data_IF_698241237105
#
_entry.id   IF_698241237105
#
_cell.length_a   1.000
_cell.length_b   1.000
_cell.length_c   1.000
_cell.angle_alpha   90.00
_cell.angle_beta   90.00
_cell.angle_gamma   90.00
#
_symmetry.space_group_name_H-M   'P 1'
#
loop_
_entity.id
_entity.type
_entity.pdbx_description
1 polymer ?
#
# COMPACT_ATOMS: atom_id res chain seq x y z
N UNK A 1 10.82 30.88 17.12
CA UNK A 1 10.49 29.67 17.18
C UNK A 1 11.26 29.83 19.53
N UNK A 2 10.67 29.46 19.90
CA UNK A 2 11.33 29.59 21.47
C UNK A 2 11.94 28.54 21.65
N UNK A 3 13.23 28.21 22.41
CA UNK A 3 14.00 27.02 22.89
C UNK A 3 13.56 25.92 23.06
N UNK A 4 12.66 26.46 24.20
CA UNK A 4 12.03 25.11 24.67
C UNK A 4 11.24 24.39 23.70
N UNK A 5 10.29 24.83 22.58
CA UNK A 5 9.37 24.02 21.88
C UNK A 5 10.42 23.22 20.60
N UNK A 6 12.09 23.73 20.69
CA UNK A 6 12.81 22.98 19.23
C UNK A 6 13.70 21.67 20.12
N UNK A 7 13.46 21.27 21.22
CA UNK A 7 13.74 20.14 21.80
C UNK A 7 12.86 18.98 21.76
N UNK A 8 13.47 17.76 20.81
CA UNK A 8 12.76 16.94 20.62
C UNK A 8 13.81 15.39 20.31
N UNK A 9 13.45 14.39 20.87
CA UNK A 9 14.68 13.21 21.37
C UNK A 9 14.66 12.31 20.17
N UNK A 10 15.71 12.28 19.47
CA UNK A 10 16.28 11.80 18.28
C UNK A 10 16.83 10.33 17.87
N UNK A 11 16.59 9.51 16.87
CA UNK A 11 17.07 8.51 17.01
C UNK A 11 17.16 8.30 15.12
N UNK A 12 16.78 9.47 14.42
CA UNK A 12 16.85 9.73 13.13
C UNK A 12 17.28 11.46 12.31
N UNK A 13 18.49 11.36 11.93
CA UNK A 13 19.27 12.59 11.16
C UNK A 13 18.70 14.23 12.13
N UNK A 14 19.65 14.27 12.79
CA UNK A 14 19.35 15.91 13.43
C UNK A 14 19.56 16.90 12.16
N UNK A 15 18.51 17.79 12.55
CA UNK A 15 19.04 19.20 12.02
C UNK A 15 19.34 20.17 13.53
N UNK A 16 20.64 20.75 12.85
CA UNK A 16 21.17 21.66 13.07
C UNK A 16 20.41 22.97 12.76
N UNK A 17 19.80 24.08 14.06
CA UNK A 17 19.65 25.12 14.17
C UNK A 17 20.35 26.11 14.96
N UNK A 18 20.29 27.67 14.50
CA UNK A 18 21.05 28.29 15.10
C UNK A 18 19.67 28.92 15.54
N UNK A 19 19.63 29.08 16.76
CA UNK A 19 18.38 29.62 17.51
C UNK A 19 18.96 30.48 18.78
N UNK A 20 17.99 32.04 18.95
CA UNK A 20 18.00 32.83 19.82
C UNK A 20 17.97 32.16 21.12
N UNK A 21 18.70 32.29 22.36
CA UNK A 21 19.10 31.43 24.01
C UNK A 21 17.93 33.05 24.75
N UNK A 22 17.23 32.75 25.70
CA UNK A 22 16.55 33.37 26.39
C UNK A 22 17.66 34.37 26.89
N UNK A 23 18.93 34.49 27.14
CA UNK A 23 19.86 35.44 27.39
C UNK A 23 20.20 36.61 25.83
N UNK A 24 19.88 36.29 24.83
CA UNK A 24 19.70 37.42 24.11
C UNK A 24 20.77 37.25 22.76
N UNK A 25 21.55 35.89 23.38
CA UNK A 25 22.63 34.87 22.29
C UNK A 25 22.03 34.06 21.40
N UNK A 26 22.91 33.96 20.24
CA UNK A 26 22.41 32.47 19.41
C UNK A 26 23.47 31.40 19.93
N UNK A 27 22.95 30.73 19.65
CA UNK A 27 23.54 29.06 20.23
C UNK A 27 23.13 27.98 18.93
N UNK A 28 24.41 26.93 18.72
CA UNK A 28 23.72 25.44 17.87
C UNK A 28 22.86 25.05 19.07
N UNK A 29 21.33 24.65 18.29
CA UNK A 29 20.34 23.82 18.75
C UNK A 29 20.62 22.47 17.70
N UNK A 30 20.29 21.12 18.32
CA UNK A 30 19.96 19.80 18.00
C UNK A 30 19.00 19.61 18.02
N UNK A 31 18.20 19.68 16.59
CA UNK A 31 16.80 19.08 17.14
C UNK A 31 16.52 17.71 15.88
N UNK A 32 15.27 17.58 15.69
CA UNK A 32 14.86 16.67 14.16
C UNK A 32 13.23 17.54 14.18
N UNK A 33 13.35 17.50 12.86
CA UNK A 33 12.06 17.72 12.50
C UNK A 33 10.65 16.95 12.93
N UNK A 34 9.88 17.68 13.20
CA UNK A 34 8.54 17.05 13.78
C UNK A 34 7.92 15.94 12.62
N UNK A 35 8.15 16.96 11.27
CA UNK A 35 7.83 15.70 10.29
C UNK A 35 8.86 14.33 10.38
N UNK A 36 10.20 14.63 10.47
CA UNK A 36 11.25 13.36 10.60
C UNK A 36 10.92 12.05 11.24
N UNK A 37 10.34 13.38 12.74
CA UNK A 37 9.91 11.69 13.66
C UNK A 37 8.67 11.16 13.51
N UNK A 38 7.73 11.65 12.74
CA UNK A 38 6.15 10.98 12.75
C UNK A 38 5.74 10.60 11.61
N UNK A 39 6.94 10.76 10.67
CA UNK A 39 6.47 10.26 9.36
C UNK A 39 6.29 9.39 8.82
N UNK A 40 6.96 7.89 9.65
CA UNK A 40 6.52 6.71 9.27
C UNK A 40 5.23 6.55 9.65
N UNK A 41 4.91 6.86 10.74
CA UNK A 41 3.53 6.34 11.64
C UNK A 41 2.76 7.01 10.51
N UNK A 42 2.49 8.60 10.47
CA UNK A 42 1.45 8.97 9.31
C UNK A 42 1.49 8.46 8.18
N UNK A 43 2.73 7.86 7.54
CA UNK A 43 2.48 7.25 6.09
C UNK A 43 1.65 5.68 6.45
N UNK A 44 1.92 4.95 7.27
CA UNK A 44 1.25 3.87 7.52
C UNK A 44 -0.16 3.95 7.90
N UNK A 45 -0.83 5.14 8.49
CA UNK A 45 -1.66 5.67 8.91
C UNK A 45 -2.70 5.91 7.85
N UNK A 46 -2.06 6.44 6.84
CA UNK A 46 -2.08 7.04 5.72
C UNK A 46 -3.04 5.14 4.39
N UNK A 47 -1.83 4.73 4.89
CA UNK A 47 -1.62 3.29 3.74
C UNK A 47 -2.81 2.55 4.26
N UNK A 48 -3.42 2.47 5.41
CA UNK A 48 -4.56 1.96 6.40
C UNK A 48 -5.88 2.38 5.79
N UNK A 49 -5.91 4.00 5.82
CA UNK A 49 -7.03 4.42 5.30
C UNK A 49 -7.48 4.18 3.76
N UNK A 50 -6.05 4.02 2.84
CA UNK A 50 -6.37 4.08 1.76
C UNK A 50 -6.74 2.46 1.42
N UNK A 51 -6.10 1.39 1.77
CA UNK A 51 -6.41 -0.41 2.24
C UNK A 51 -8.27 -0.09 2.15
N UNK A 52 -8.30 0.62 3.25
CA UNK A 52 -9.70 0.32 3.54
C UNK A 52 -10.97 1.28 2.42
N UNK A 53 -10.86 2.22 2.32
CA UNK A 53 -11.63 3.04 1.01
C UNK A 53 -11.38 2.25 -0.44
N UNK A 54 -10.65 1.61 -0.45
CA UNK A 54 -10.15 0.99 -2.19
C UNK A 54 -11.21 0.03 -1.80
N UNK A 55 -10.66 -1.10 -0.72
CA UNK A 55 -11.45 -2.49 -0.68
C UNK A 55 -13.04 -2.31 -0.63
N UNK A 56 -13.28 -1.59 0.01
CA UNK A 56 -15.14 -0.52 0.06
C UNK A 56 -15.65 -0.25 -1.21
N UNK A 57 -14.42 0.40 -2.36
CA UNK A 57 -14.41 0.66 -3.74
C UNK A 57 -14.84 -0.98 -4.52
N UNK A 58 -13.90 -1.63 -4.21
CA UNK A 58 -13.29 -2.76 -4.59
C UNK A 58 -14.54 -3.64 -4.63
N UNK A 59 -14.96 -3.84 -3.31
CA UNK A 59 -16.51 -4.75 -2.98
C UNK A 59 -17.71 -3.74 -3.72
N UNK A 60 -17.62 -2.65 -3.89
CA UNK A 60 -18.83 -2.26 -5.01
C UNK A 60 -18.16 -2.60 -6.25
N UNK A 61 -17.59 -3.28 -6.91
CA UNK A 61 -17.21 -3.10 -8.18
C UNK A 61 -16.51 -2.04 -8.87
N UNK A 62 -16.56 -0.55 -8.55
CA UNK A 62 -16.53 0.72 -9.07
C UNK A 62 -15.03 0.43 -9.41
N UNK A 63 -13.99 -0.32 -8.74
CA UNK A 63 -12.33 -0.41 -8.88
C UNK A 63 -12.77 -1.68 -9.86
N UNK A 64 -11.28 -2.29 -10.34
CA UNK A 64 -10.97 -3.11 -10.54
C UNK A 64 -9.78 -3.74 -9.18
N UNK A 65 -9.23 -5.09 -9.42
CA UNK A 65 -8.18 -5.93 -8.51
C UNK A 65 -7.18 -4.89 -9.17
N UNK A 66 -6.66 -4.67 -10.66
CA UNK A 66 -5.47 -3.74 -11.12
C UNK A 66 -5.49 -2.42 -10.26
N UNK A 67 -7.00 -1.56 -10.18
CA UNK A 67 -6.34 -0.16 -9.55
C UNK A 67 -6.09 -0.40 -8.77
N UNK A 68 -6.31 -1.23 -6.85
CA UNK A 68 -6.29 -1.76 -5.83
C UNK A 68 -4.87 -1.69 -6.11
N UNK A 69 -3.90 -2.94 -6.64
CA UNK A 69 -2.45 -3.68 -6.44
C UNK A 69 -1.64 -2.19 -7.21
N UNK A 70 -2.71 -1.38 -7.99
CA UNK A 70 -1.19 -0.30 -8.56
C UNK A 70 -1.65 1.02 -7.65
N UNK A 71 -2.72 1.32 -6.55
CA UNK A 71 -2.53 2.42 -5.53
C UNK A 71 -1.50 1.99 -4.46
N UNK A 72 -1.60 0.78 -4.06
CA UNK A 72 -1.11 -0.19 -3.13
C UNK A 72 0.39 -0.19 -2.97
N UNK A 73 1.08 -0.55 -4.31
CA UNK A 73 2.04 -0.68 -4.99
C UNK A 73 2.92 0.49 -5.15
N UNK A 74 1.81 1.94 -4.63
CA UNK A 74 2.21 3.17 -5.35
C UNK A 74 3.09 3.43 -6.78
N UNK A 75 2.00 2.44 -8.14
CA UNK A 75 2.69 2.47 -9.22
C UNK A 75 1.87 3.76 -10.03
N UNK A 76 2.45 4.12 -10.66
CA UNK A 76 2.23 5.44 -11.55
C UNK A 76 1.79 4.52 -13.01
N UNK A 77 0.69 5.26 -13.45
CA UNK A 77 -0.22 4.97 -14.81
C UNK A 77 0.84 4.33 -15.93
N UNK A 78 1.71 5.24 -15.68
CA UNK A 78 2.73 5.60 -16.98
C UNK A 78 3.60 4.26 -17.01
N UNK A 79 3.89 3.97 -15.77
CA UNK A 79 4.92 3.13 -15.19
C UNK A 79 4.40 1.76 -15.51
N UNK A 80 3.01 1.10 -14.88
CA UNK A 80 2.50 0.08 -15.26
C UNK A 80 2.01 -0.14 -16.41
N UNK A 81 1.87 0.77 -17.39
CA UNK A 81 1.04 0.66 -18.53
C UNK A 81 2.63 0.39 -19.63
N UNK A 82 3.64 0.82 -18.75
CA UNK A 82 5.19 0.32 -19.72
C UNK A 82 5.53 -1.44 -19.32
N UNK A 83 5.81 -1.76 -18.12
CA UNK A 83 5.93 -2.55 -17.83
C UNK A 83 4.89 -3.99 -18.13
N UNK A 84 3.80 -3.66 -17.99
CA UNK A 84 2.83 -4.76 -18.57
C UNK A 84 2.88 -4.61 -20.14
N UNK A 85 3.23 -4.04 -20.51
CA UNK A 85 3.25 -3.77 -22.45
C UNK A 85 1.97 -3.19 -22.65
N UNK A 86 1.86 -2.68 -22.58
CA UNK A 86 -0.09 -1.69 -23.18
C UNK A 86 0.13 -0.36 -23.25
N UNK A 87 -0.96 0.45 -24.09
CA UNK A 87 -1.18 1.78 -23.84
C UNK A 87 -1.84 2.19 -22.74
N UNK A 88 -1.16 3.60 -22.25
CA UNK A 88 -2.22 4.33 -21.14
C UNK A 88 -3.76 3.85 -21.07
N UNK A 89 -4.09 3.90 -22.28
CA UNK A 89 -5.61 4.01 -22.72
C UNK A 89 -6.17 2.77 -22.19
N UNK A 90 -5.61 1.84 -22.95
CA UNK A 90 -6.21 0.01 -21.99
C UNK A 90 -5.90 -0.19 -20.77
N UNK A 91 -4.54 0.36 -19.95
CA UNK A 91 -4.95 0.38 -18.91
C UNK A 91 -5.62 1.13 -18.05
N UNK A 92 -6.26 2.60 -18.27
CA UNK A 92 -7.20 3.17 -17.40
C UNK A 92 -8.61 2.39 -17.91
N UNK A 93 -9.10 1.35 -19.61
CA UNK A 93 -10.07 0.36 -19.19
C UNK A 93 -10.63 -0.70 -18.17
N UNK A 94 -8.69 -1.61 -17.94
CA UNK A 94 -8.53 -2.44 -16.74
C UNK A 94 -8.53 -2.10 -15.60
N UNK A 95 -8.22 -0.87 -15.61
CA UNK A 95 -8.92 -0.19 -14.17
C UNK A 95 -10.45 -0.32 -13.82
N UNK A 96 -10.78 -0.65 -14.30
CA UNK A 96 -12.65 -0.51 -14.07
C UNK A 96 -12.67 -2.23 -14.25
N UNK A 97 -13.96 -2.58 -13.40
CA UNK A 97 -14.74 -3.94 -12.85
C UNK A 97 -14.91 -4.51 -14.15
N UNK A 98 -15.38 -3.70 -15.01
CA UNK A 98 -16.24 -4.13 -16.37
C UNK A 98 -15.37 -4.69 -16.98
N UNK A 99 -14.01 -3.70 -17.46
CA UNK A 99 -13.19 -4.74 -18.15
C UNK A 99 -12.26 -5.90 -17.69
N UNK A 100 -11.43 -5.52 -16.03
CA UNK A 100 -11.10 -6.64 -15.83
C UNK A 100 -11.69 -7.94 -15.76
N UNK A 101 -13.29 -8.04 -15.67
CA UNK A 101 -13.93 -9.25 -15.44
C UNK A 101 -13.93 -10.02 -16.80
N UNK A 102 -13.49 -9.50 -18.34
CA UNK A 102 -13.33 -9.51 -19.24
C UNK A 102 -12.10 -10.64 -19.94
N UNK A 103 -10.49 -9.53 -19.01
CA UNK A 103 -9.80 -9.93 -19.63
C UNK A 103 -9.11 -11.36 -19.16
N UNK A 104 -8.48 -11.99 -20.33
CA UNK A 104 -8.13 -13.29 -20.61
C UNK A 104 -7.09 -13.57 -19.74
N UNK A 105 -6.93 -14.81 -19.27
CA UNK A 105 -5.81 -15.55 -18.35
C UNK A 105 -4.26 -14.74 -18.43
N UNK A 106 -3.97 -14.86 -20.02
CA UNK A 106 -2.58 -14.38 -20.40
C UNK A 106 -2.06 -12.48 -20.08
N UNK A 107 -3.19 -11.61 -20.14
CA UNK A 107 -3.60 -10.41 -19.94
C UNK A 107 -3.30 -10.40 -18.14
N UNK A 108 -4.01 -11.22 -17.49
CA UNK A 108 -4.34 -11.25 -15.94
C UNK A 108 -2.67 -11.86 -15.39
N UNK A 109 -1.92 -12.47 -15.99
CA UNK A 109 -0.47 -12.70 -15.85
C UNK A 109 0.74 -11.99 -15.86
N UNK A 110 0.52 -10.93 -16.81
CA UNK A 110 1.48 -9.73 -17.14
C UNK A 110 0.83 -8.77 -16.00
N UNK A 111 0.03 -8.78 -15.39
CA UNK A 111 -0.36 -8.23 -14.09
C UNK A 111 0.27 -8.55 -13.35
N UNK A 112 -0.02 -9.31 -12.62
CA UNK A 112 0.56 -10.58 -11.85
C UNK A 112 2.42 -10.86 -11.85
N UNK A 113 2.95 -10.88 -12.93
CA UNK A 113 4.18 -11.12 -12.92
C UNK A 113 5.05 -9.13 -12.74
N UNK A 114 4.05 -7.87 -13.00
CA UNK A 114 4.79 -7.03 -12.47
C UNK A 114 4.39 -6.47 -10.83
N UNK A 115 3.02 -7.07 -10.75
CA UNK A 115 3.11 -6.51 -9.22
C UNK A 115 3.61 -7.82 -8.24
N UNK A 116 4.26 -8.54 -8.44
CA UNK A 116 5.09 -9.74 -8.00
C UNK A 116 4.55 -10.72 -6.79
N UNK A 117 2.95 -10.77 -7.49
CA UNK A 117 1.80 -11.98 -6.80
C UNK A 117 1.48 -13.10 -7.97
N UNK A 118 1.30 -13.92 -7.18
CA UNK A 118 0.34 -14.90 -7.58
C UNK A 118 -1.33 -14.31 -8.64
N UNK A 119 -0.93 -15.06 -9.97
CA UNK A 119 -2.51 -14.51 -10.41
C UNK A 119 -3.40 -14.75 -10.03
N UNK A 120 -3.80 -15.74 -9.07
CA UNK A 120 -4.76 -15.69 -8.12
C UNK A 120 -5.51 -14.79 -7.55
N UNK A 121 -4.11 -14.66 -6.79
CA UNK A 121 -4.49 -12.74 -5.85
C UNK A 121 -5.38 -11.58 -6.37
N UNK A 122 -5.13 -11.36 -7.85
CA UNK A 122 -5.79 -11.09 -8.83
C UNK A 122 -7.45 -11.27 -9.14
N UNK A 123 -7.83 -13.15 -8.96
CA UNK A 123 -8.93 -12.92 -8.95
C UNK A 123 -10.18 -13.52 -7.13
N UNK A 124 -8.88 -13.48 -6.36
CA UNK A 124 -9.57 -13.92 -4.82
C UNK A 124 -9.50 -12.44 -4.10
N UNK A 125 -10.25 -12.17 -4.02
CA UNK A 125 -10.18 -10.85 -3.23
C UNK A 125 -11.41 -11.17 -1.83
N UNK A 126 -10.76 -11.51 -0.75
CA UNK A 126 -11.83 -11.86 0.40
C UNK A 126 -11.45 -10.57 0.89
N UNK A 127 -12.85 -9.98 1.20
CA UNK A 127 -12.87 -8.55 2.00
C UNK A 127 -13.71 -9.46 2.81
N UNK A 128 -12.39 -9.59 4.21
CA UNK A 128 -12.70 -9.57 5.62
C UNK A 128 -13.41 -8.36 6.51
N UNK A 129 -14.43 -8.19 7.15
CA UNK A 129 -14.89 -7.35 8.02
C UNK A 129 -13.57 -7.22 9.42
N UNK A 130 -12.91 -6.07 9.63
CA UNK A 130 -12.63 -6.50 10.31
C UNK A 130 -12.93 -6.72 11.75
N UNK A 131 -13.73 -7.22 12.59
CA UNK A 131 -14.52 -7.28 13.09
C UNK A 131 -14.39 -8.87 13.60
N UNK A 132 -14.05 -9.52 11.85
CA UNK A 132 -14.07 -10.81 12.19
C UNK A 132 -12.80 -11.39 11.95
N UNK A 133 -11.28 -10.84 12.07
CA UNK A 133 -9.88 -11.49 11.84
C UNK A 133 -9.50 -11.71 13.06
N UNK A 134 -10.14 -11.50 13.96
CA UNK A 134 -9.24 -12.33 15.75
C UNK A 134 -10.21 -13.66 15.52
N UNK A 135 -11.27 -14.15 14.52
CA UNK A 135 -11.52 -15.57 14.54
C UNK A 135 -11.12 -16.53 13.88
N UNK A 136 -10.27 -16.17 13.18
CA UNK A 136 -9.66 -16.57 11.43
C UNK A 136 -8.42 -17.71 12.09
N UNK A 137 -8.44 -18.53 11.95
CA UNK A 137 -7.61 -19.54 12.03
C UNK A 137 -6.70 -20.10 10.58
N UNK A 138 -6.05 -19.88 10.19
CA UNK A 138 -5.43 -19.51 8.96
C UNK A 138 -4.28 -20.68 9.04
N UNK A 139 -4.72 -21.62 8.10
CA UNK A 139 -3.53 -22.79 8.54
C UNK A 139 -2.91 -22.99 7.39
N UNK A 140 -1.48 -23.34 7.14
CA UNK A 140 -1.13 -23.37 6.21
C UNK A 140 -0.95 -24.82 5.30
N UNK A 141 -1.39 -24.75 3.97
CA UNK A 141 -1.93 -26.48 3.47
C UNK A 141 -0.94 -25.80 2.18
N UNK A 142 0.29 -27.10 1.83
CA UNK A 142 0.89 -27.36 1.09
C UNK A 142 1.50 -26.93 -0.65
N UNK A 143 2.44 -26.77 -0.94
CA UNK A 143 3.68 -26.56 -2.28
C UNK A 143 2.89 -27.75 -3.42
N UNK A 144 1.59 -26.92 -3.98
CA UNK A 144 1.55 -27.83 -5.50
C UNK A 144 2.66 -27.51 -6.26
N UNK A 145 2.78 -28.30 -7.06
CA UNK A 145 3.81 -28.15 -8.32
C UNK A 145 3.55 -26.82 -9.47
N UNK A 146 2.43 -26.59 -9.06
CA UNK A 146 1.70 -26.08 -10.43
C UNK A 146 1.71 -24.52 -9.70
N UNK A 147 2.51 -23.39 -10.06
CA UNK A 147 2.60 -21.95 -9.55
C UNK A 147 1.02 -21.02 -9.72
N UNK A 148 0.17 -22.06 -10.21
CA UNK A 148 -1.23 -21.30 -10.26
C UNK A 148 -2.46 -21.30 -9.37
N UNK A 149 -2.15 -22.58 -8.70
CA UNK A 149 -3.14 -23.22 -8.16
C UNK A 149 -2.85 -22.71 -6.39
N UNK A 150 -3.11 -21.58 -5.76
CA UNK A 150 -3.26 -21.61 -4.31
C UNK A 150 -4.78 -22.49 -4.03
N UNK A 151 -4.73 -23.74 -2.95
CA UNK A 151 -6.11 -24.02 -2.28
C UNK A 151 -6.55 -23.46 -1.09
N UNK A 152 -6.92 -22.71 -0.76
CA UNK A 152 -6.99 -22.41 0.84
C UNK A 152 -8.46 -22.50 1.38
N UNK A 153 -7.96 -23.25 2.64
CA UNK A 153 -9.67 -23.72 3.68
C UNK A 153 -9.83 -22.63 4.47
N UNK A 154 -10.70 -22.16 4.23
CA UNK A 154 -11.35 -21.04 4.97
C UNK A 154 -12.30 -21.72 5.86
N UNK A 155 -12.05 -21.30 7.47
CA UNK A 155 -13.02 -22.49 8.51
C UNK A 155 -12.94 -21.07 9.36
N UNK A 156 -14.21 -20.95 10.00
CA UNK A 156 -14.87 -19.62 10.79
C UNK A 156 -14.71 -20.68 12.06
N UNK A 157 -14.14 -20.37 13.20
CA UNK A 157 -14.27 -20.81 14.65
C UNK A 157 -15.60 -20.45 15.23
#
# INVERSE_FOLDING_TARGET
>A
MKEKEAQINHDVHPLVLYVEKEDGTYGRLETASFLSKNYLDDYFDKVRKWDAELKEKLDKGEISPVYYYMIMLEMGEGDLASRVGISKWKLRRHLKMKAFEKMNLRMLRRYADVFDIPVSNLLHFTVIKEKDQHKLKITYQKATSNPYISVSKIETV
#
